data_IF_281299689548
#
_entry.id   IF_281299689548
#
_cell.length_a   1.000
_cell.length_b   1.000
_cell.length_c   1.000
_cell.angle_alpha   90.00
_cell.angle_beta   90.00
_cell.angle_gamma   90.00
#
_symmetry.space_group_name_H-M   'P 1'
#
loop_
_entity.id
_entity.type
_entity.pdbx_description
1 polymer ?
#
# COMPACT_ATOMS: atom_id res chain seq x y z
N UNK A 1 1.66 1.74 -18.53
CA UNK A 1 1.33 1.51 -19.83
C UNK A 1 2.04 2.02 -21.54
N UNK A 2 2.91 3.02 -21.33
CA UNK A 2 3.69 3.73 -22.51
C UNK A 2 4.80 2.05 -21.75
N UNK A 3 5.63 1.98 -21.46
CA UNK A 3 6.35 0.83 -20.96
C UNK A 3 6.28 -0.50 -22.07
N UNK A 4 4.51 -0.88 -21.71
CA UNK A 4 4.35 -1.95 -22.50
C UNK A 4 4.03 -1.42 -23.64
N UNK A 5 3.09 -0.39 -23.85
CA UNK A 5 3.25 -0.03 -25.65
C UNK A 5 5.17 -0.26 -26.33
N UNK A 6 5.85 0.62 -25.69
CA UNK A 6 7.01 0.44 -26.39
C UNK A 6 7.41 -1.35 -26.38
N UNK A 7 7.40 -1.92 -25.55
CA UNK A 7 7.95 -3.27 -25.49
C UNK A 7 6.84 -3.85 -26.74
N UNK A 8 5.81 -3.79 -26.68
CA UNK A 8 4.75 -4.69 -27.97
C UNK A 8 5.36 -3.75 -29.44
N UNK A 9 5.43 -2.44 -29.85
CA UNK A 9 5.93 -2.04 -30.79
C UNK A 9 7.44 -2.56 -31.19
N UNK A 10 8.30 -3.04 -30.37
CA UNK A 10 9.58 -3.24 -30.16
C UNK A 10 9.51 -4.85 -30.67
N UNK A 11 8.70 -5.71 -30.32
CA UNK A 11 8.37 -7.25 -30.85
C UNK A 11 7.52 -6.94 -31.65
N UNK A 12 6.70 -6.52 -32.81
CA UNK A 12 6.72 -6.28 -33.29
C UNK A 12 7.56 -5.96 -34.71
N UNK A 13 8.14 -5.00 -34.53
CA UNK A 13 8.79 -4.39 -35.35
C UNK A 13 10.02 -5.65 -35.56
N UNK A 14 11.22 -6.50 -34.78
CA UNK A 14 11.43 -7.69 -34.57
C UNK A 14 11.20 -9.17 -35.18
N UNK A 15 9.62 -8.69 -35.44
CA UNK A 15 9.15 -10.15 -36.28
C UNK A 15 8.82 -9.51 -37.71
N UNK A 16 8.82 -8.73 -37.70
CA UNK A 16 8.42 -7.93 -39.08
C UNK A 16 9.36 -7.76 -40.30
N UNK A 17 11.00 -8.22 -39.46
CA UNK A 17 12.06 -8.12 -40.23
C UNK A 17 12.21 -9.38 -41.08
N UNK A 18 11.60 -9.80 -41.86
CA UNK A 18 11.94 -11.03 -42.86
C UNK A 18 13.26 -10.82 -43.32
N UNK A 19 13.78 -12.21 -43.87
CA UNK A 19 15.39 -12.24 -44.63
C UNK A 19 15.13 -12.25 -46.11
N UNK A 20 15.23 -10.63 -46.27
CA UNK A 20 14.89 -10.53 -47.93
C UNK A 20 15.42 -9.09 -48.17
N UNK A 21 16.17 -7.90 -47.34
CA UNK A 21 16.09 -6.50 -47.64
C UNK A 21 17.74 -5.92 -47.86
N UNK A 22 18.60 -6.09 -49.11
CA UNK A 22 19.55 -4.92 -48.98
C UNK A 22 20.42 -4.91 -47.77
N UNK A 23 21.60 -5.40 -47.37
CA UNK A 23 21.77 -5.03 -46.07
C UNK A 23 22.23 -4.13 -45.58
N UNK A 24 23.29 -3.10 -46.53
CA UNK A 24 23.93 -2.21 -46.08
C UNK A 24 23.97 -0.89 -45.47
N UNK A 25 22.69 0.15 -45.70
CA UNK A 25 22.15 1.33 -45.44
C UNK A 25 21.21 0.99 -44.30
N UNK A 26 20.36 0.01 -44.45
CA UNK A 26 19.54 -0.39 -43.34
C UNK A 26 20.15 -0.84 -41.85
N UNK A 27 20.78 -1.40 -42.22
CA UNK A 27 21.60 -1.91 -40.80
C UNK A 27 22.19 -0.87 -40.13
N UNK A 28 22.80 0.40 -40.23
CA UNK A 28 23.11 1.64 -39.60
C UNK A 28 22.04 2.10 -39.06
N UNK A 29 20.97 2.34 -39.77
CA UNK A 29 19.82 3.22 -39.35
C UNK A 29 18.68 2.12 -38.48
N UNK A 30 19.06 0.75 -38.45
CA UNK A 30 18.02 0.08 -37.78
C UNK A 30 19.35 -0.51 -36.36
N UNK A 31 20.54 -0.76 -36.30
CA UNK A 31 21.02 0.21 -35.21
C UNK A 31 21.04 0.96 -34.30
N UNK A 32 20.83 2.26 -34.88
CA UNK A 32 20.39 2.97 -34.40
C UNK A 32 18.94 3.39 -33.64
N UNK A 33 17.82 3.13 -34.19
CA UNK A 33 16.95 2.46 -33.96
C UNK A 33 16.62 1.77 -32.62
N UNK A 34 16.94 -0.11 -32.74
CA UNK A 34 17.09 -0.30 -31.66
C UNK A 34 17.75 -0.15 -30.59
N UNK A 35 18.93 0.72 -30.59
CA UNK A 35 19.67 1.18 -29.50
C UNK A 35 18.51 2.50 -28.54
N UNK A 36 18.31 3.53 -29.31
CA UNK A 36 17.36 4.13 -29.30
C UNK A 36 15.86 3.51 -28.18
N UNK A 37 15.54 2.33 -28.74
CA UNK A 37 14.22 2.05 -28.02
C UNK A 37 14.84 1.04 -26.60
N UNK A 38 16.21 0.51 -27.10
CA UNK A 38 16.66 0.20 -25.93
C UNK A 38 16.66 1.25 -24.90
N UNK A 39 17.30 2.55 -24.53
CA UNK A 39 17.19 3.59 -23.89
C UNK A 39 16.18 4.07 -23.44
N UNK A 40 14.92 3.92 -24.08
CA UNK A 40 13.98 4.43 -23.87
C UNK A 40 12.87 3.72 -23.27
N UNK A 41 13.52 2.47 -22.69
CA UNK A 41 12.84 1.16 -21.90
C UNK A 41 13.36 1.46 -20.87
N UNK A 42 14.82 1.67 -21.23
CA UNK A 42 15.85 1.83 -19.78
C UNK A 42 14.94 3.02 -18.84
N UNK A 43 15.01 3.70 -19.40
CA UNK A 43 14.52 5.17 -18.55
C UNK A 43 13.25 5.07 -18.18
N UNK A 44 12.44 4.62 -19.01
CA UNK A 44 10.71 4.36 -18.87
C UNK A 44 10.95 3.25 -17.48
N UNK A 45 11.37 1.91 -17.27
CA UNK A 45 11.86 1.27 -16.23
C UNK A 45 12.07 2.29 -15.09
N UNK A 46 13.33 2.92 -15.54
CA UNK A 46 14.07 3.69 -13.97
C UNK A 46 12.88 4.75 -13.82
N UNK A 47 12.00 5.24 -14.43
CA UNK A 47 10.90 6.34 -13.87
C UNK A 47 9.89 5.96 -13.08
N UNK A 48 9.77 4.32 -13.66
CA UNK A 48 8.14 3.47 -13.40
C UNK A 48 8.53 3.15 -11.90
N UNK A 49 9.97 2.67 -11.25
CA UNK A 49 10.31 2.13 -9.99
C UNK A 49 10.62 3.45 -9.05
N UNK A 50 10.79 4.81 -9.60
CA UNK A 50 11.43 6.13 -8.78
C UNK A 50 9.92 6.72 -8.54
N UNK A 51 8.99 6.76 -9.35
CA UNK A 51 7.41 7.05 -9.11
C UNK A 51 6.97 6.01 -7.95
N UNK A 52 6.47 4.35 -8.13
CA UNK A 52 6.43 3.72 -7.57
C UNK A 52 6.88 3.92 -5.99
N UNK A 53 8.19 3.94 -5.69
CA UNK A 53 9.15 3.95 -4.53
C UNK A 53 8.62 5.15 -3.98
N UNK A 54 8.67 6.16 -4.12
CA UNK A 54 8.53 7.82 -3.81
C UNK A 54 7.25 7.37 -3.24
N UNK A 55 6.13 7.06 -3.93
CA UNK A 55 5.11 7.05 -3.59
C UNK A 55 4.48 6.02 -2.25
N UNK A 56 5.04 4.72 -2.46
CA UNK A 56 4.60 4.18 -1.15
C UNK A 56 5.69 4.64 -0.35
N UNK A 57 6.41 4.94 -0.23
CA UNK A 57 7.27 5.97 0.99
C UNK A 57 6.26 6.91 1.67
N UNK A 58 5.87 7.62 0.60
CA UNK A 58 4.59 8.81 1.00
C UNK A 58 3.61 8.29 2.15
N UNK A 59 2.85 7.09 1.28
CA UNK A 59 1.37 6.21 2.14
C UNK A 59 2.25 5.27 2.93
N UNK A 60 3.58 4.69 3.43
CA UNK A 60 3.94 4.35 4.30
C UNK A 60 4.05 4.82 5.23
N UNK A 61 4.82 6.48 5.01
CA UNK A 61 5.15 7.47 6.03
C UNK A 61 3.83 7.86 6.62
N UNK A 62 2.70 8.16 5.91
CA UNK A 62 1.50 8.51 6.59
C UNK A 62 0.83 7.72 7.56
N UNK A 63 0.55 6.47 6.65
CA UNK A 63 0.17 5.44 7.26
C UNK A 63 0.32 4.69 9.00
N UNK A 64 1.86 5.26 8.73
CA UNK A 64 2.85 4.46 10.33
C UNK A 64 2.75 5.44 11.58
N UNK A 65 1.88 6.76 10.81
CA UNK A 65 1.96 7.44 12.38
C UNK A 65 0.20 7.09 13.02
N UNK A 66 -0.58 6.81 11.72
CA UNK A 66 -1.73 6.12 12.25
C UNK A 66 -2.18 4.82 12.47
N UNK A 67 -1.24 4.00 12.75
CA UNK A 67 -0.92 2.44 12.55
C UNK A 67 -1.89 1.96 14.49
N UNK A 68 -0.56 3.17 15.08
CA UNK A 68 -0.53 2.72 16.47
C UNK A 68 -2.11 3.48 17.35
N UNK A 69 -2.03 4.31 17.10
CA UNK A 69 -3.55 5.23 17.53
C UNK A 69 -5.13 4.25 17.05
N UNK A 70 -4.57 3.85 16.02
CA UNK A 70 -6.21 3.51 15.57
C UNK A 70 -6.25 1.73 15.69
N UNK A 71 -5.30 1.74 15.58
CA UNK A 71 -5.29 -0.35 15.54
C UNK A 71 -5.65 -0.67 16.90
N UNK A 72 -4.57 0.23 17.37
CA UNK A 72 -4.10 -0.47 19.06
C UNK A 72 -4.79 -0.36 20.25
N UNK A 73 -4.64 1.54 20.08
CA UNK A 73 -5.07 2.30 20.88
C UNK A 73 -6.81 2.88 20.89
N UNK A 74 -7.06 2.59 19.63
CA UNK A 74 -8.35 3.30 19.88
C UNK A 74 -9.32 2.15 20.57
N UNK A 75 -10.84 2.72 21.06
CA UNK A 75 -11.83 1.79 21.68
C UNK A 75 -13.20 1.56 20.47
N UNK A 76 -12.41 1.30 19.47
CA UNK A 76 -14.26 0.96 18.64
C UNK A 76 -15.41 -0.28 19.04
N UNK A 77 -14.79 -0.93 19.94
CA UNK A 77 -15.93 -1.95 20.29
C UNK A 77 -16.97 -1.11 21.33
N UNK A 78 -18.26 -1.28 20.81
CA UNK A 78 -19.42 -0.90 21.77
C UNK A 78 -19.52 -1.54 23.08
N UNK A 79 -19.72 -0.92 24.10
CA UNK A 79 -19.79 -1.16 25.65
C UNK A 79 -18.14 -1.82 25.97
N UNK A 80 -17.10 -1.72 25.72
CA UNK A 80 -16.53 -2.02 25.88
C UNK A 80 -15.13 -0.90 26.53
N UNK A 81 -15.57 0.00 27.39
CA UNK A 81 -14.58 1.43 27.68
C UNK A 81 -13.40 0.71 28.72
N UNK A 82 -12.16 0.94 28.20
CA UNK A 82 -11.18 0.27 29.17
C UNK A 82 -10.54 1.48 29.64
N UNK A 83 -11.55 1.32 30.70
CA UNK A 83 -11.29 2.04 32.01
C UNK A 83 -9.21 1.93 32.94
N UNK A 84 -8.61 1.92 32.22
CA UNK A 84 -7.39 2.16 32.30
C UNK A 84 -6.70 3.21 33.50
N UNK A 85 -7.45 3.80 34.64
CA UNK A 85 -7.31 4.86 35.27
C UNK A 85 -8.04 4.89 36.67
N UNK A 86 -7.12 4.59 37.46
CA UNK A 86 -7.54 4.94 39.16
C UNK A 86 -7.68 6.75 38.78
N UNK A 87 -8.79 7.49 38.17
CA UNK A 87 -8.29 8.69 38.51
C UNK A 87 -9.76 9.68 37.56
N UNK A 88 -10.87 8.80 38.55
CA UNK A 88 -12.38 9.30 37.64
C UNK A 88 -12.99 11.02 37.72
N UNK A 89 -12.09 11.65 38.04
CA UNK A 89 -12.67 13.05 37.79
C UNK A 89 -11.52 13.91 37.63
N UNK A 90 -10.52 13.14 37.57
CA UNK A 90 -9.08 14.62 36.53
C UNK A 90 -8.98 13.98 35.08
N UNK A 91 -9.79 12.65 34.56
CA UNK A 91 -9.74 12.60 33.49
C UNK A 91 -11.08 12.60 32.64
N UNK A 92 -11.77 13.13 33.29
CA UNK A 92 -12.97 14.38 32.57
C UNK A 92 -13.10 15.44 32.09
N UNK A 93 -12.12 16.00 32.84
CA UNK A 93 -11.66 17.45 32.50
C UNK A 93 -10.68 17.44 31.15
N UNK A 94 -9.57 16.47 31.41
CA UNK A 94 -8.62 16.11 30.10
C UNK A 94 -9.03 15.20 29.09
N UNK A 95 -10.03 14.67 29.42
CA UNK A 95 -11.01 13.91 28.25
C UNK A 95 -11.09 14.54 26.57
N UNK A 96 -10.23 15.91 26.77
CA UNK A 96 -10.23 16.49 25.54
C UNK A 96 -9.01 16.03 24.64
N UNK A 97 -7.86 16.18 25.74
CA UNK A 97 -7.46 15.74 24.84
C UNK A 97 -6.62 13.94 24.87
N UNK A 98 -6.82 13.11 25.10
CA UNK A 98 -6.46 11.59 24.84
C UNK A 98 -7.56 11.12 24.00
N UNK A 99 -8.61 11.34 23.17
CA UNK A 99 -9.04 10.67 22.12
C UNK A 99 -8.10 9.86 20.80
N UNK A 100 -7.65 9.23 20.96
CA UNK A 100 -6.29 8.48 19.78
C UNK A 100 -6.92 9.63 18.29
N UNK A 101 -6.01 10.23 18.02
CA UNK A 101 -6.02 10.96 16.70
C UNK A 101 -6.19 10.32 15.72
N UNK A 102 -6.36 9.12 15.66
CA UNK A 102 -6.71 8.45 14.59
C UNK A 102 -7.39 7.10 14.84
N UNK A 103 -8.46 6.89 13.52
CA UNK A 103 -9.58 5.72 13.84
C UNK A 103 -9.36 4.73 12.62
N UNK A 104 -9.82 3.70 12.89
CA UNK A 104 -9.81 2.79 12.33
C UNK A 104 -10.70 2.66 10.60
N UNK A 105 -11.56 3.99 10.57
CA UNK A 105 -12.38 4.34 9.51
C UNK A 105 -11.31 5.21 9.02
N UNK A 106 -10.42 6.06 9.43
CA UNK A 106 -8.78 6.65 8.98
C UNK A 106 -8.23 5.70 7.66
N UNK A 107 -7.94 4.59 8.68
CA UNK A 107 -7.31 3.90 8.16
C UNK A 107 -7.75 3.03 6.89
N UNK A 108 -9.00 3.13 7.20
CA UNK A 108 -10.12 2.15 6.08
C UNK A 108 -10.27 3.21 4.97
N UNK A 109 -10.34 4.55 4.99
CA UNK A 109 -10.79 5.64 4.19
C UNK A 109 -9.53 5.35 3.72
N UNK A 110 -8.07 5.79 4.25
CA UNK A 110 -6.98 5.86 2.85
C UNK A 110 -6.70 3.99 1.93
N UNK A 111 -6.78 3.24 2.75
CA UNK A 111 -6.62 2.08 2.18
C UNK A 111 -7.72 1.97 0.58
N UNK A 112 -8.83 2.41 1.14
CA UNK A 112 -10.12 2.79 0.01
C UNK A 112 -10.01 3.70 -1.07
N UNK A 113 -9.36 4.50 -0.68
CA UNK A 113 -8.46 5.67 -1.66
C UNK A 113 -7.76 5.33 -2.50
N UNK A 114 -6.67 4.76 -2.07
CA UNK A 114 -5.43 3.73 -2.52
C UNK A 114 -5.84 2.94 -3.55
N UNK A 115 -7.26 1.74 -3.31
CA UNK A 115 -7.59 0.85 -4.10
C UNK A 115 -8.24 1.48 -5.15
N UNK A 116 -9.21 2.31 -4.90
CA UNK A 116 -9.93 3.15 -6.09
C UNK A 116 -9.07 3.97 -6.93
N UNK A 117 -7.94 4.33 -6.56
CA UNK A 117 -6.69 5.39 -7.24
C UNK A 117 -6.08 4.35 -8.23
N UNK A 118 -5.60 3.46 -7.63
CA UNK A 118 -5.32 2.25 -8.70
C UNK A 118 -6.05 2.07 -9.82
N UNK A 119 -7.35 1.55 -9.43
CA UNK A 119 -8.37 1.30 -10.52
C UNK A 119 -8.97 2.08 -11.26
N UNK A 120 -9.07 3.23 -10.86
CA UNK A 120 -9.46 3.97 -11.65
C UNK A 120 -8.32 4.88 -12.91
N UNK A 121 -6.93 4.04 -12.63
CA UNK A 121 -5.83 4.43 -13.68
C UNK A 121 -5.83 2.83 -14.10
N UNK A 122 -6.33 2.07 -14.06
CA UNK A 122 -6.47 0.95 -15.04
C UNK A 122 -4.97 -0.16 -14.52
N UNK A 123 -4.16 0.71 -13.47
CA UNK A 123 -3.39 -0.42 -12.31
C UNK A 123 -3.60 -2.01 -12.39
N UNK A 124 -3.04 -2.56 -13.64
CA UNK A 124 -2.85 -4.22 -13.48
C UNK A 124 -3.43 -4.76 -11.89
N UNK A 125 -4.68 -5.71 -11.81
CA UNK A 125 -5.06 -6.49 -10.39
C UNK A 125 -3.68 -7.11 -9.58
N UNK A 126 -3.12 -8.07 -10.76
CA UNK A 126 -1.42 -8.35 -9.34
C UNK A 126 -0.90 -6.86 -8.60
N UNK A 127 -0.54 -6.39 -9.47
CA UNK A 127 -0.24 -4.69 -9.12
C UNK A 127 -0.73 -3.95 -7.94
N UNK A 128 -1.83 -3.97 -7.85
CA UNK A 128 -2.76 -3.57 -7.24
C UNK A 128 -3.03 -4.79 -5.48
N UNK A 129 -3.29 -5.63 -6.08
CA UNK A 129 -2.84 -6.22 -4.69
C UNK A 129 -1.84 -6.39 -3.88
N UNK A 130 -0.46 -6.63 -4.80
CA UNK A 130 0.80 -6.61 -4.23
C UNK A 130 1.02 -5.24 -3.24
N UNK A 131 0.56 -3.80 -4.05
CA UNK A 131 0.21 -2.75 -2.79
C UNK A 131 -0.49 -2.50 -1.80
N UNK A 132 -1.34 -3.18 -1.84
CA UNK A 132 -2.06 -3.38 -0.69
C UNK A 132 -1.34 -4.51 0.27
N UNK A 133 -1.06 -5.17 -0.48
CA UNK A 133 -0.06 -6.18 0.69
C UNK A 133 0.83 -5.67 1.11
N UNK A 134 1.69 -5.42 0.79
CA UNK A 134 2.65 -4.37 1.29
C UNK A 134 2.54 -2.94 2.41
N UNK A 135 1.18 -3.03 2.05
CA UNK A 135 0.90 -1.91 3.19
C UNK A 135 0.23 -2.49 4.26
N UNK A 136 -0.57 -3.34 4.21
CA UNK A 136 -1.28 -4.38 5.59
C UNK A 136 0.08 -5.30 6.40
N UNK A 137 0.69 -5.52 5.49
CA UNK A 137 2.29 -6.22 6.13
C UNK A 137 2.73 -5.04 7.15
N UNK A 138 2.79 -3.90 6.26
CA UNK A 138 3.20 -2.80 7.04
C UNK A 138 2.74 -2.54 8.40
N UNK A 139 1.33 -2.40 8.23
CA UNK A 139 0.06 -2.10 9.51
C UNK A 139 0.91 -3.33 10.64
N UNK A 140 0.42 -4.29 10.12
CA UNK A 140 1.11 -5.74 10.62
C UNK A 140 1.81 -5.46 11.86
N UNK A 141 3.27 -5.16 11.26
CA UNK A 141 4.34 -5.33 11.78
C UNK A 141 4.45 -3.88 12.63
N UNK A 142 3.76 -3.00 12.46
CA UNK A 142 4.10 -1.62 13.07
C UNK A 142 3.29 -1.76 14.48
N UNK A 143 2.12 -2.18 14.21
CA UNK A 143 1.19 -2.31 15.63
C UNK A 143 1.73 -4.02 16.08
N UNK A 144 2.62 -4.98 15.95
CA UNK A 144 3.17 -5.99 16.14
C UNK A 144 4.08 -5.60 17.33
N UNK A 145 5.21 -4.88 16.89
CA UNK A 145 6.03 -4.20 17.46
C UNK A 145 5.63 -3.01 18.57
N UNK A 146 4.80 -2.48 18.08
CA UNK A 146 4.20 -1.19 19.48
C UNK A 146 3.79 -1.93 20.18
N UNK A 147 2.91 -3.45 20.52
CA UNK A 147 2.78 -4.40 21.43
C UNK A 147 3.68 -4.96 22.07
N UNK A 148 4.66 -5.82 21.36
CA UNK A 148 5.98 -6.07 21.83
C UNK A 148 6.73 -5.16 22.76
N UNK A 149 6.57 -4.18 22.29
CA UNK A 149 7.51 -3.05 23.12
C UNK A 149 6.54 -2.56 24.81
N UNK A 150 5.47 -2.80 24.59
CA UNK A 150 4.01 -2.34 25.77
C UNK A 150 3.92 -3.38 26.74
N UNK A 151 5.23 -4.15 27.34
CA UNK A 151 4.64 -5.23 28.26
C UNK A 151 3.37 -5.46 29.55
N UNK A 152 3.06 -3.76 29.67
CA UNK A 152 1.95 -3.79 30.74
C UNK A 152 0.30 -3.41 30.15
N UNK A 153 0.68 -2.91 28.70
CA UNK A 153 -0.24 -2.48 27.66
C UNK A 153 -1.80 -3.89 27.53
N UNK A 154 -0.98 -4.66 27.44
CA UNK A 154 -2.17 -5.95 27.21
C UNK A 154 -2.81 -6.67 28.56
N UNK A 155 -4.09 -5.70 28.33
CA UNK A 155 -4.81 -6.56 29.30
C UNK A 155 -5.74 -7.24 28.24
N UNK A 156 -7.14 -8.09 28.74
CA UNK A 156 -8.07 -8.71 28.22
C UNK A 156 -8.55 -8.05 27.26
N UNK A 157 -9.29 -6.76 27.75
CA UNK A 157 -10.26 -5.97 27.54
C UNK A 157 -9.52 -5.24 25.98
N UNK A 158 -7.81 -4.90 26.25
CA UNK A 158 -7.24 -4.64 25.38
C UNK A 158 -6.99 -5.16 24.08
N UNK A 159 -7.02 -6.87 24.80
CA UNK A 159 -6.97 -7.38 23.72
C UNK A 159 -8.35 -7.86 22.22
N UNK A 160 -9.15 -7.52 23.22
CA UNK A 160 -10.61 -7.58 22.46
C UNK A 160 -10.68 -6.45 21.53
N UNK A 161 -10.59 -5.45 22.17
CA UNK A 161 -10.23 -3.74 20.97
C UNK A 161 -9.26 -3.94 19.87
N UNK A 162 -8.29 -4.69 20.03
CA UNK A 162 -7.25 -5.29 18.75
C UNK A 162 -8.01 -6.18 18.44
N UNK A 163 -8.08 -7.30 18.09
CA UNK A 163 -9.29 -8.12 18.10
C UNK A 163 -10.33 -7.47 16.94
N UNK A 164 -11.23 -6.84 17.57
CA UNK A 164 -11.99 -6.01 16.65
C UNK A 164 -11.52 -5.20 15.74
N UNK A 165 -10.39 -4.28 16.28
CA UNK A 165 -10.23 -3.65 14.60
C UNK A 165 -9.34 -4.41 13.59
N UNK A 166 -9.04 -5.32 14.08
CA UNK A 166 -7.79 -6.56 12.96
C UNK A 166 -9.33 -7.45 12.26
N UNK A 167 -10.19 -7.51 13.04
CA UNK A 167 -11.66 -8.30 12.35
C UNK A 167 -12.17 -7.23 11.22
N UNK A 168 -12.10 -5.59 11.36
CA UNK A 168 -12.86 -4.64 10.14
C UNK A 168 -11.97 -5.06 9.06
N UNK A 169 -10.33 -4.47 9.39
CA UNK A 169 -9.58 -4.90 8.45
C UNK A 169 -9.69 -5.98 7.71
N UNK A 170 -9.75 -7.24 7.74
CA UNK A 170 -10.26 -8.32 7.15
C UNK A 170 -11.55 -8.39 6.63
N UNK A 171 -12.54 -7.89 7.28
CA UNK A 171 -13.63 -7.30 6.31
C UNK A 171 -13.10 -6.64 5.13
N UNK A 172 -12.70 -5.53 5.09
CA UNK A 172 -11.89 -5.10 4.47
C UNK A 172 -11.76 -5.54 2.94
N UNK A 173 -10.42 -6.73 3.42
CA UNK A 173 -9.86 -7.39 2.65
C UNK A 173 -10.64 -8.29 1.80
N UNK A 174 -11.90 -9.26 2.59
CA UNK A 174 -13.18 -9.74 1.91
C UNK A 174 -13.78 -9.37 0.92
N UNK A 175 -14.16 -7.46 1.24
CA UNK A 175 -14.60 -7.02 0.59
C UNK A 175 -13.74 -6.30 -0.92
N UNK A 176 -13.03 -6.71 -0.83
CA UNK A 176 -12.28 -5.84 -2.03
C UNK A 176 -11.26 -7.24 -2.72
N UNK A 177 -11.60 -8.31 -2.77
CA UNK A 177 -11.01 -9.55 -2.89
C UNK A 177 -9.27 -9.50 -3.09
N UNK A 178 -8.98 -9.41 -1.90
CA UNK A 178 -7.70 -9.85 -1.10
C UNK A 178 -7.68 -10.48 -1.00
N UNK A 179 -6.22 -11.56 -1.57
CA UNK A 179 -6.27 -12.51 -1.05
C UNK A 179 -5.71 -13.20 -0.04
N UNK A 180 -6.10 -14.37 0.93
CA UNK A 180 -5.98 -14.80 2.28
C UNK A 180 -4.85 -14.83 2.65
N UNK A 181 -4.50 -13.89 3.59
CA UNK A 181 -3.27 -14.26 4.68
C UNK A 181 -2.54 -12.74 3.98
N UNK A 182 -3.26 -11.89 3.63
CA UNK A 182 -2.87 -10.65 2.93
C UNK A 182 -2.11 -9.73 4.29
#
# INVERSE_FOLDING_TARGET
EILSFVCIAESDMLQGVGPGLDGSARDFEWGDYERLVTIVKHDLDSLEYNIYHTWMQEVKKRLNKMVVPALVESQSLPGFVTNDSGGRLLNRLLASSNAPSYTMDDILGILNKIWKCLKSYYVEPSVTQQVITDLLKMIGVTSFNDLLMRRHFCSWKRAMQIQYNITRLEEWCKSHDMPEGS
#
